data_IF_061087495540
#
_entry.id   IF_061087495540
#
_cell.length_a   1.000
_cell.length_b   1.000
_cell.length_c   1.000
_cell.angle_alpha   90.00
_cell.angle_beta   90.00
_cell.angle_gamma   90.00
#
_symmetry.space_group_name_H-M   'P 1'
#
loop_
_entity.id
_entity.type
_entity.pdbx_description
1 polymer ?
#
# COMPACT_ATOMS: atom_id res chain seq x y z
N UNK A 1 -2.35 0.26 -18.37
CA UNK A 1 -2.79 1.70 -17.41
C UNK A 1 -1.90 2.96 -18.50
N UNK A 2 -3.14 3.74 -18.26
CA UNK A 2 -2.05 5.15 -19.11
C UNK A 2 -2.37 6.19 -18.21
N UNK A 3 -1.29 7.00 -17.50
CA UNK A 3 -0.92 8.18 -16.68
C UNK A 3 -0.34 9.15 -17.39
N UNK A 4 -0.42 10.20 -16.76
CA UNK A 4 0.76 11.17 -17.22
C UNK A 4 1.23 11.92 -15.53
N UNK A 5 2.56 11.95 -15.80
CA UNK A 5 3.43 12.38 -15.00
C UNK A 5 4.09 13.47 -14.99
N UNK A 6 3.37 14.50 -14.64
CA UNK A 6 4.37 15.85 -14.70
C UNK A 6 5.63 16.09 -13.85
N UNK A 7 6.35 16.30 -13.87
CA UNK A 7 8.08 16.93 -13.69
C UNK A 7 8.68 17.62 -13.77
N UNK A 8 9.74 18.22 -13.22
CA UNK A 8 11.13 19.19 -13.52
C UNK A 8 12.21 18.58 -13.58
N UNK A 9 13.29 18.78 -14.51
CA UNK A 9 14.32 18.56 -14.25
C UNK A 9 15.51 19.17 -13.22
N UNK A 10 14.20 20.26 -12.48
CA UNK A 10 15.22 20.69 -11.61
C UNK A 10 14.94 20.30 -10.31
N UNK A 11 13.45 19.27 -9.86
CA UNK A 11 13.33 18.84 -8.99
C UNK A 11 14.04 17.67 -8.19
N UNK A 12 14.56 17.67 -7.47
CA UNK A 12 15.14 16.47 -7.10
C UNK A 12 14.53 15.36 -6.59
N UNK A 13 13.24 15.20 -5.80
CA UNK A 13 12.21 14.06 -5.68
C UNK A 13 11.65 13.83 -7.29
N UNK A 14 11.47 14.46 -8.15
CA UNK A 14 11.43 14.01 -9.33
C UNK A 14 12.28 13.26 -9.84
N UNK A 15 13.76 13.36 -9.80
CA UNK A 15 14.66 12.82 -10.72
C UNK A 15 14.64 11.35 -9.71
N UNK A 16 14.67 11.71 -8.40
CA UNK A 16 14.56 9.90 -7.66
C UNK A 16 13.32 9.35 -8.44
N UNK A 17 12.24 9.60 -8.33
CA UNK A 17 11.02 8.99 -8.88
C UNK A 17 11.51 8.64 -10.03
N UNK A 18 11.55 9.02 -11.25
CA UNK A 18 12.36 8.96 -12.28
C UNK A 18 13.39 7.63 -12.48
N UNK A 19 14.02 7.54 -11.70
CA UNK A 19 14.82 6.31 -11.23
C UNK A 19 14.18 5.48 -10.67
N UNK A 20 13.42 5.16 -9.70
CA UNK A 20 12.48 4.42 -9.20
C UNK A 20 11.55 3.60 -10.27
N UNK A 21 10.90 4.73 -10.86
CA UNK A 21 10.06 3.81 -12.25
C UNK A 21 11.24 3.00 -13.12
N UNK A 22 12.00 3.64 -13.49
CA UNK A 22 13.22 2.92 -14.49
C UNK A 22 13.37 1.40 -13.84
N UNK A 23 14.12 1.84 -12.76
CA UNK A 23 14.63 0.35 -12.08
C UNK A 23 13.49 -0.71 -11.88
N UNK A 24 12.16 -0.33 -11.68
CA UNK A 24 10.93 -1.07 -11.64
C UNK A 24 10.38 -1.99 -12.26
N UNK A 25 10.90 -0.99 -13.62
CA UNK A 25 10.26 -1.46 -15.10
C UNK A 25 9.18 -1.18 -15.53
N UNK A 26 8.30 0.09 -14.54
CA UNK A 26 7.16 0.58 -14.84
C UNK A 26 6.67 1.06 -16.22
N UNK A 27 5.63 0.63 -16.37
CA UNK A 27 5.05 1.52 -17.98
C UNK A 27 4.36 2.25 -17.76
N UNK A 28 3.43 2.55 -19.13
CA UNK A 28 2.39 2.98 -18.85
C UNK A 28 2.05 4.59 -18.71
N UNK A 29 3.45 5.42 -18.26
CA UNK A 29 3.53 6.56 -17.93
C UNK A 29 4.30 7.12 -19.17
N UNK A 30 3.61 8.37 -19.37
CA UNK A 30 3.41 9.65 -20.43
C UNK A 30 4.12 10.93 -19.51
N UNK A 31 5.52 11.16 -19.55
CA UNK A 31 6.24 11.68 -18.76
C UNK A 31 6.03 13.30 -19.89
N UNK A 32 5.87 14.22 -18.79
CA UNK A 32 5.83 15.67 -19.40
C UNK A 32 6.49 16.33 -18.47
N UNK A 33 7.61 17.08 -19.34
CA UNK A 33 8.16 18.50 -18.01
C UNK A 33 8.23 19.44 -18.51
N UNK A 34 7.59 19.95 -17.12
CA UNK A 34 6.85 21.10 -16.62
C UNK A 34 7.82 22.66 -17.16
N UNK A 35 9.47 22.55 -17.17
CA UNK A 35 10.30 23.16 -17.72
C UNK A 35 10.17 23.81 -18.85
N UNK A 36 9.39 22.98 -19.76
CA UNK A 36 9.44 22.81 -21.35
C UNK A 36 7.93 23.44 -21.98
N UNK A 37 7.42 23.21 -21.37
CA UNK A 37 6.18 23.39 -21.93
C UNK A 37 5.12 24.10 -20.69
N UNK A 38 4.08 24.89 -21.55
CA UNK A 38 2.48 25.72 -20.33
C UNK A 38 2.22 24.16 -19.96
N UNK A 39 2.13 24.17 -18.68
CA UNK A 39 1.12 23.40 -17.89
C UNK A 39 -0.17 23.90 -16.92
N UNK A 40 -1.13 23.07 -17.35
CA UNK A 40 -2.62 24.00 -16.58
C UNK A 40 -2.88 23.96 -15.53
N UNK A 41 -3.40 25.39 -14.77
CA UNK A 41 -3.01 26.17 -13.26
C UNK A 41 -3.32 25.55 -12.32
N UNK A 42 -3.98 23.79 -12.47
CA UNK A 42 -4.57 22.92 -11.24
C UNK A 42 -3.23 22.41 -11.39
N UNK A 43 -2.03 22.26 -11.95
CA UNK A 43 -0.59 21.46 -11.77
C UNK A 43 0.56 22.39 -10.90
N UNK A 44 0.15 22.60 -9.89
CA UNK A 44 1.06 24.15 -8.97
C UNK A 44 2.16 23.01 -8.36
N UNK A 45 2.38 21.92 -8.15
CA UNK A 45 3.39 21.29 -7.74
C UNK A 45 3.59 20.25 -8.73
N UNK A 46 4.89 19.78 -8.58
CA UNK A 46 5.76 18.85 -8.83
C UNK A 46 6.59 17.31 -8.16
N UNK A 47 6.81 16.23 -8.17
CA UNK A 47 5.51 15.38 -9.22
C UNK A 47 4.25 15.50 -9.03
N UNK A 48 3.72 15.38 -9.94
CA UNK A 48 2.14 15.34 -10.02
C UNK A 48 1.44 14.03 -10.69
N UNK A 49 0.92 13.35 -10.33
CA UNK A 49 0.82 12.04 -11.78
C UNK A 49 -1.12 12.13 -11.57
N UNK A 50 -1.32 12.27 -13.02
CA UNK A 50 -3.14 12.15 -13.43
C UNK A 50 -2.85 10.97 -13.56
N UNK A 51 -3.91 10.11 -13.18
CA UNK A 51 -4.29 9.22 -13.50
C UNK A 51 -5.82 9.20 -14.17
N UNK A 52 -6.18 8.67 -15.26
CA UNK A 52 -7.78 8.74 -15.73
C UNK A 52 -8.81 8.39 -15.20
N UNK A 53 -8.75 7.43 -14.59
CA UNK A 53 -9.50 6.80 -13.76
C UNK A 53 -9.73 7.51 -11.90
N UNK A 54 -9.05 8.91 -11.86
CA UNK A 54 -8.92 9.68 -10.28
C UNK A 54 -9.36 10.36 -11.05
N UNK A 55 -10.18 11.26 -10.30
CA UNK A 55 -10.64 12.73 -10.66
C UNK A 55 -10.17 13.78 -9.80
N UNK A 56 -8.87 13.45 -9.01
CA UNK A 56 -8.03 14.52 -8.69
C UNK A 56 -6.23 13.89 -9.08
N UNK A 57 -5.48 14.66 -9.24
CA UNK A 57 -4.28 14.40 -9.47
C UNK A 57 -3.44 14.11 -8.10
N UNK A 58 -2.25 12.75 -8.16
CA UNK A 58 -1.81 12.45 -6.74
C UNK A 58 -0.72 13.63 -6.85
N UNK A 59 -0.34 14.13 -5.90
CA UNK A 59 0.57 15.02 -5.82
C UNK A 59 1.69 15.14 -4.79
N UNK A 60 3.05 14.93 -5.03
CA UNK A 60 4.30 14.75 -4.28
C UNK A 60 4.41 13.43 -3.66
N UNK A 61 4.25 13.52 -2.45
CA UNK A 61 4.56 11.83 -1.73
C UNK A 61 3.50 11.12 -2.19
N UNK A 62 2.02 11.64 -2.79
CA UNK A 62 1.15 10.44 -3.03
C UNK A 62 1.83 9.56 -4.18
N UNK A 63 2.08 10.75 -4.90
CA UNK A 63 3.34 9.75 -6.54
C UNK A 63 3.89 8.62 -5.99
N UNK A 64 4.82 8.89 -4.83
CA UNK A 64 5.61 7.77 -4.49
C UNK A 64 5.00 6.62 -3.39
N UNK A 65 4.16 7.05 -2.76
CA UNK A 65 3.38 5.45 -1.91
C UNK A 65 2.11 5.59 -3.83
N UNK A 66 2.08 5.74 -4.33
CA UNK A 66 1.37 4.95 -5.44
C UNK A 66 1.82 4.21 -6.29
N UNK A 67 3.02 4.55 -6.97
CA UNK A 67 4.39 4.15 -7.09
C UNK A 67 4.80 2.73 -6.66
N UNK A 68 5.05 2.59 -5.59
CA UNK A 68 5.19 1.76 -4.28
C UNK A 68 4.10 0.60 -4.27
N UNK A 69 3.15 1.05 -4.25
CA UNK A 69 2.31 0.52 -4.40
C UNK A 69 1.76 -0.61 -5.53
N UNK A 70 2.51 -0.26 -7.00
CA UNK A 70 2.54 -1.08 -7.91
C UNK A 70 3.47 -2.54 -7.79
N UNK A 71 4.23 -2.66 -6.92
CA UNK A 71 4.94 -3.47 -6.83
C UNK A 71 4.03 -4.83 -6.25
N UNK A 72 2.98 -4.25 -5.20
CA UNK A 72 2.12 -5.43 -4.55
C UNK A 72 1.44 -5.77 -5.26
N UNK A 73 0.68 -5.51 -6.31
CA UNK A 73 -0.91 -5.86 -7.18
C UNK A 73 -0.34 -6.76 -7.97
N UNK A 74 0.85 -7.28 -8.54
CA UNK A 74 1.15 -8.21 -8.94
C UNK A 74 1.85 -9.37 -8.18
N UNK A 75 1.42 -9.58 -7.12
CA UNK A 75 2.34 -10.46 -6.63
C UNK A 75 1.45 -11.44 -5.95
N UNK A 76 1.15 -12.77 -6.78
CA UNK A 76 0.40 -13.57 -6.50
C UNK A 76 0.79 -14.32 -4.97
N UNK A 77 -0.29 -13.91 -4.05
CA UNK A 77 -0.33 -14.17 -2.42
C UNK A 77 -0.98 -16.24 -2.83
N UNK A 78 -0.25 -16.79 -2.62
CA UNK A 78 -0.30 -18.38 -2.69
C UNK A 78 -1.34 -18.51 -1.57
N UNK A 79 -2.54 -17.65 -1.16
CA UNK A 79 -3.44 -17.91 0.24
C UNK A 79 -4.63 -18.69 0.09
N UNK A 80 -4.94 -18.81 -1.32
CA UNK A 80 -5.98 -19.65 -1.28
C UNK A 80 -5.98 -20.77 -1.88
N UNK A 81 -5.17 -21.98 -1.17
CA UNK A 81 -5.55 -23.56 -0.63
C UNK A 81 -6.65 -23.65 -1.45
N UNK A 82 -7.64 -24.24 -2.59
CA UNK A 82 -9.06 -23.91 -2.76
C UNK A 82 -8.88 -25.59 -2.41
N UNK A 83 -10.04 -26.06 -1.26
CA UNK A 83 -10.40 -27.80 -1.14
C UNK A 83 -11.59 -27.33 -1.94
N UNK A 84 -11.19 -27.77 -3.11
CA UNK A 84 -12.13 -28.69 -4.13
C UNK A 84 -12.54 -29.65 -3.51
N UNK A 85 -13.34 -29.54 -2.30
CA UNK A 85 -14.57 -30.81 -2.29
C UNK A 85 -15.56 -30.48 -3.34
N UNK A 86 -15.50 -31.11 -4.51
CA UNK A 86 -16.64 -31.05 -5.19
C UNK A 86 -17.96 -31.95 -4.07
N UNK A 87 -18.44 -31.00 -4.13
CA UNK A 87 -20.14 -31.64 -3.91
C UNK A 87 -20.75 -29.72 -3.73
N UNK A 88 -21.29 -30.08 -4.98
CA UNK A 88 -22.82 -29.24 -5.57
C UNK A 88 -23.91 -29.40 -4.30
N UNK A 89 -24.38 -28.82 -3.51
CA UNK A 89 -25.66 -29.07 -2.59
C UNK A 89 -26.89 -29.44 -3.60
N UNK A 90 -26.90 -30.85 -3.99
CA UNK A 90 -28.39 -31.06 -4.49
C UNK A 90 -29.05 -30.12 -2.85
N UNK A 91 -29.74 -29.36 -3.81
CA UNK A 91 -31.32 -28.70 -3.25
C UNK A 91 -32.60 -29.89 -2.91
N UNK A 92 -32.36 -31.11 -1.95
CA UNK A 92 -33.39 -31.57 -2.10
C UNK A 92 -34.69 -31.24 -0.83
N UNK A 93 -35.39 -30.47 -1.11
CA UNK A 93 -36.67 -29.88 -0.05
C UNK A 93 -37.91 -31.00 0.39
N UNK A 94 -36.56 -31.82 1.38
CA UNK A 94 -37.84 -32.74 1.70
C UNK A 94 -37.83 -33.45 3.58
N UNK A 95 -38.24 -32.71 4.47
CA UNK A 95 -38.69 -32.88 5.82
C UNK A 95 -37.35 -33.35 6.75
N UNK A 96 -37.78 -32.50 7.95
CA UNK A 96 -37.49 -32.83 9.07
C UNK A 96 -36.15 -33.55 9.64
N UNK A 97 -35.51 -32.63 10.71
CA UNK A 97 -35.80 -33.21 12.00
C UNK A 97 -35.18 -32.79 13.23
N UNK A 98 -35.00 -31.70 14.68
CA UNK A 98 -34.24 -31.48 15.55
C UNK A 98 -33.00 -31.74 15.44
N UNK A 99 -32.72 -30.40 16.71
CA UNK A 99 -31.94 -30.32 17.52
C UNK A 99 -30.69 -31.04 17.32
N UNK A 100 -29.49 -30.59 16.99
CA UNK A 100 -28.38 -30.59 16.77
C UNK A 100 -27.84 -29.56 17.70
N UNK A 101 -27.35 -29.07 19.17
CA UNK A 101 -26.67 -28.17 19.77
C UNK A 101 -25.58 -28.91 19.17
N UNK A 102 -24.56 -27.46 18.65
CA UNK A 102 -23.39 -27.79 17.89
C UNK A 102 -22.72 -26.38 18.95
N UNK A 103 -22.26 -26.69 19.61
CA UNK A 103 -21.19 -25.73 20.70
C UNK A 103 -20.08 -24.91 19.71
N UNK A 104 -20.97 -23.40 19.47
CA UNK A 104 -19.90 -22.58 18.84
C UNK A 104 -18.83 -22.35 19.74
N UNK A 105 -17.15 -22.76 19.30
CA UNK A 105 -16.39 -22.11 20.39
C UNK A 105 -15.72 -20.87 19.34
N UNK A 106 -16.54 -19.97 19.81
CA UNK A 106 -16.20 -18.60 19.68
C UNK A 106 -15.09 -17.83 20.49
N UNK A 107 -13.70 -18.37 20.36
CA UNK A 107 -12.49 -17.70 20.97
C UNK A 107 -12.74 -16.26 20.63
N UNK A 108 -13.24 -15.76 21.68
CA UNK A 108 -12.85 -14.16 22.09
C UNK A 108 -11.54 -13.67 22.04
N UNK A 109 -11.34 -12.52 21.32
CA UNK A 109 -9.73 -12.13 21.35
C UNK A 109 -10.17 -11.38 22.46
N UNK A 110 -9.34 -11.64 23.76
CA UNK A 110 -9.58 -10.87 24.91
C UNK A 110 -8.69 -9.39 24.26
N UNK A 111 -9.15 -8.59 24.48
CA UNK A 111 -8.44 -7.05 24.60
C UNK A 111 -7.61 -6.83 25.82
N UNK A 112 -6.83 -7.15 25.62
CA UNK A 112 -5.33 -7.01 26.83
C UNK A 112 -5.39 -5.37 26.54
N UNK A 113 -6.13 -4.66 27.17
CA UNK A 113 -5.81 -3.45 27.42
C UNK A 113 -4.13 -2.89 28.11
N UNK A 114 -3.63 -2.29 27.44
CA UNK A 114 -2.19 -2.18 27.75
C UNK A 114 -3.04 -1.38 29.13
N UNK A 115 -3.00 -1.17 30.31
CA UNK A 115 -3.01 -0.42 31.34
C UNK A 115 -1.50 0.36 31.41
N UNK A 116 -0.85 1.28 30.81
CA UNK A 116 -0.16 2.53 30.97
C UNK A 116 -0.70 3.82 31.46
N UNK A 117 -0.82 4.02 32.16
CA UNK A 117 -0.87 5.66 32.75
C UNK A 117 0.16 6.37 32.33
N UNK A 118 -0.31 7.23 31.30
CA UNK A 118 0.49 8.38 30.72
C UNK A 118 0.72 9.36 31.61
N UNK A 119 1.82 9.18 32.25
CA UNK A 119 2.57 10.44 33.01
C UNK A 119 3.24 11.22 31.71
N UNK A 120 2.60 12.45 31.38
CA UNK A 120 2.47 13.32 30.76
C UNK A 120 3.80 14.63 31.30
N UNK A 121 4.86 13.98 30.87
CA UNK A 121 6.38 14.86 30.84
C UNK A 121 6.68 15.84 29.42
N UNK A 122 5.78 16.97 29.46
CA UNK A 122 6.28 17.80 28.41
C UNK A 122 7.74 18.19 28.68
N UNK A 123 8.91 17.66 27.58
CA UNK A 123 10.04 19.26 27.62
C UNK A 123 11.00 17.89 26.95
N UNK A 124 11.53 18.62 25.66
CA UNK A 124 12.29 18.56 24.46
C UNK A 124 12.95 17.46 24.29
N UNK A 125 13.75 17.51 22.92
CA UNK A 125 14.76 17.70 21.96
C UNK A 125 14.55 16.33 20.98
N UNK A 126 14.41 16.79 20.16
CA UNK A 126 14.97 15.71 18.64
C UNK A 126 16.48 15.44 18.91
N UNK A 127 16.64 13.86 18.82
CA UNK A 127 17.95 13.25 18.71
C UNK A 127 18.02 12.16 17.62
N UNK A 128 18.55 12.31 16.59
CA UNK A 128 18.65 11.47 15.74
C UNK A 128 19.26 10.37 16.20
N UNK A 129 19.22 8.77 16.21
CA UNK A 129 20.55 7.86 16.25
C UNK A 129 20.14 6.35 16.82
N UNK A 130 20.31 5.25 16.14
CA UNK A 130 21.04 4.38 16.14
C UNK A 130 21.12 3.49 15.58
N UNK A 131 22.06 3.50 14.15
CA UNK A 131 22.94 2.46 13.56
C UNK A 131 23.14 1.05 14.42
N UNK A 132 22.40 -0.07 14.00
CA UNK A 132 22.40 -1.25 14.89
C UNK A 132 23.48 -2.00 13.99
N UNK A 133 24.81 -2.54 13.98
CA UNK A 133 26.14 -3.02 13.19
C UNK A 133 25.55 -4.46 14.03
N UNK A 134 25.63 -5.43 12.78
CA UNK A 134 25.18 -7.18 13.54
C UNK A 134 26.69 -7.31 13.06
N UNK A 135 27.25 -8.20 14.28
CA UNK A 135 28.44 -8.56 14.15
C UNK A 135 27.85 -10.30 14.02
N UNK A 136 28.56 -10.65 13.24
CA UNK A 136 28.42 -12.51 12.53
C UNK A 136 29.63 -12.75 13.23
N UNK A 137 29.03 -13.96 14.54
CA UNK A 137 30.13 -14.80 15.51
C UNK A 137 29.47 -16.26 14.78
N UNK A 138 30.72 -16.55 13.74
CA UNK A 138 30.40 -18.33 13.40
C UNK A 138 32.09 -18.34 13.52
N UNK A 139 32.41 -19.49 15.07
CA UNK A 139 32.60 -20.74 15.14
C UNK A 139 34.19 -21.42 14.35
#
# INVERSE_FOLDING_TARGET
MSALLFYSNKCEYCQQLLKTIKDNHLTGFKFIDVDKIRVPDSITQVPTLAIKSYNKPLVGKQVFDWIESQDYFNQITNNIKTRTSNKQPVVDNSLAYSKLKKSDNFTSLDEKQPDETIHVDVNHGYNFGVLKSYKDNNN
#
